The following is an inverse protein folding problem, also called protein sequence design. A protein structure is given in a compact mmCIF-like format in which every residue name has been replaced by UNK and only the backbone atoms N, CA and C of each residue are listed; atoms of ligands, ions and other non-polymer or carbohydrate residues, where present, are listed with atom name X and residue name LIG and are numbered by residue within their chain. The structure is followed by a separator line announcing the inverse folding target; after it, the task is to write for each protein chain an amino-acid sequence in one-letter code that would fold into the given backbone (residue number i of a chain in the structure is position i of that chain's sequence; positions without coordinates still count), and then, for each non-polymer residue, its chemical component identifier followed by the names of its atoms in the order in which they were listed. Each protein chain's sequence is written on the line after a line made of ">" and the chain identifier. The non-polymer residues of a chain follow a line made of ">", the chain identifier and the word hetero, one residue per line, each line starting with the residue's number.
data_IF_877077132507
#
_entry.id   IF_877077132507
#
_cell.length_a   1.000
_cell.length_b   1.000
_cell.length_c   1.000
_cell.angle_alpha   90.00
_cell.angle_beta   90.00
_cell.angle_gamma   90.00
#
_symmetry.space_group_name_H-M   'P 1'
#
loop_
_entity.id
_entity.type
_entity.pdbx_description
1 polymer ?
#
# COMPACT_ATOMS: atom_id res chain seq x y z
N UNK A 1 18.29 17.60 -12.47
CA UNK A 1 18.14 16.24 -12.38
C UNK A 1 17.69 15.79 -11.37
N UNK A 2 18.63 15.85 -10.10
CA UNK A 2 18.66 15.76 -8.78
C UNK A 2 16.87 15.70 -8.46
N UNK A 3 16.47 16.96 -8.06
CA UNK A 3 15.33 17.11 -7.78
C UNK A 3 14.11 16.51 -8.14
N UNK A 4 14.39 16.43 -9.52
CA UNK A 4 12.95 15.46 -10.73
C UNK A 4 12.66 14.19 -10.52
N UNK A 5 14.61 13.53 -10.35
CA UNK A 5 14.46 12.28 -9.87
C UNK A 5 13.63 12.04 -8.02
N UNK A 6 14.29 12.58 -7.34
CA UNK A 6 13.32 12.94 -5.61
C UNK A 6 12.17 12.88 -5.75
N UNK A 7 11.47 13.85 -6.61
CA UNK A 7 9.96 13.82 -6.90
C UNK A 7 9.66 13.22 -6.87
N UNK A 8 10.13 12.71 -8.62
CA UNK A 8 8.99 10.74 -9.10
C UNK A 8 9.52 9.83 -7.99
N UNK A 9 10.28 9.40 -7.66
CA UNK A 9 10.54 8.75 -6.12
C UNK A 9 9.25 9.06 -5.34
N UNK A 10 9.18 10.49 -4.16
CA UNK A 10 7.68 10.49 -3.93
C UNK A 10 6.98 10.10 -4.52
N UNK A 11 6.44 10.52 -5.13
CA UNK A 11 5.16 10.67 -6.22
C UNK A 11 5.27 9.03 -6.38
N UNK A 12 6.00 7.63 -6.47
CA UNK A 12 5.80 6.66 -6.76
C UNK A 12 5.58 6.01 -5.71
N UNK A 13 5.95 6.08 -4.39
CA UNK A 13 6.02 5.90 -3.07
C UNK A 13 4.87 5.79 -2.50
N UNK A 14 4.75 7.33 -3.12
CA UNK A 14 3.02 7.62 -2.46
C UNK A 14 1.53 7.09 -3.10
N UNK A 15 1.94 6.82 -4.42
CA UNK A 15 1.08 5.61 -5.20
C UNK A 15 1.14 4.19 -4.99
N UNK A 16 2.21 3.86 -4.11
CA UNK A 16 2.03 2.42 -3.67
C UNK A 16 1.05 2.49 -2.64
N UNK A 17 1.43 3.25 -1.50
CA UNK A 17 0.30 3.58 -0.59
C UNK A 17 -1.16 3.60 -0.62
N UNK A 18 -1.47 4.73 -1.87
CA UNK A 18 -3.27 4.43 -2.45
C UNK A 18 -2.84 3.03 -3.12
N UNK A 19 -2.55 2.39 -3.68
CA UNK A 19 -2.28 1.51 -4.36
C UNK A 19 -2.93 -0.01 -3.04
N UNK A 20 -1.95 0.20 -2.43
CA UNK A 20 -2.73 -0.60 -0.88
C UNK A 20 -3.72 -0.62 -0.15
N UNK A 21 -3.63 1.08 -0.04
CA UNK A 21 -5.09 1.41 0.59
C UNK A 21 -6.30 0.69 0.00
N UNK A 22 -6.74 1.05 -1.50
CA UNK A 22 -7.38 0.39 -2.51
C UNK A 22 -7.64 -0.62 -2.71
N UNK A 23 -6.53 -2.01 -2.41
CA UNK A 23 -6.48 -3.16 -2.52
C UNK A 23 -6.97 -3.70 -0.79
N UNK A 24 -6.71 -2.79 0.37
CA UNK A 24 -7.73 -2.81 1.59
C UNK A 24 -9.02 -3.16 1.59
N UNK A 25 -9.19 -2.04 1.09
CA UNK A 25 -10.54 -1.39 0.77
C UNK A 25 -11.61 -2.15 -0.17
N UNK A 26 -11.03 -2.91 -1.42
CA UNK A 26 -11.73 -3.39 -2.04
C UNK A 26 -11.82 -5.01 -1.47
N UNK A 27 -10.11 -5.52 -0.98
CA UNK A 27 -10.40 -6.87 0.02
C UNK A 27 -11.03 -6.79 0.87
N UNK A 28 -11.11 -5.99 1.54
CA UNK A 28 -12.13 -6.33 3.03
C UNK A 28 -13.85 -6.05 2.63
N UNK A 29 -14.05 -4.73 2.03
CA UNK A 29 -15.44 -4.51 1.96
C UNK A 29 -16.25 -5.20 0.56
N UNK A 30 -14.85 -5.19 -0.69
CA UNK A 30 -15.84 -5.80 -2.37
C UNK A 30 -15.75 -7.08 -1.86
N UNK A 31 -14.69 -8.12 -1.38
CA UNK A 31 -15.23 -9.69 -1.45
C UNK A 31 -15.95 -10.16 -0.23
N UNK A 32 -16.01 -9.10 0.96
CA UNK A 32 -17.67 -9.41 1.81
C UNK A 32 -18.53 -9.05 1.72
N UNK A 33 -18.49 -8.19 0.58
CA UNK A 33 -20.37 -7.55 0.12
C UNK A 33 -20.61 -8.69 -0.91
N UNK A 34 -19.60 -9.07 -1.77
CA UNK A 34 -19.61 -10.54 -3.02
C UNK A 34 -20.27 -11.60 -2.44
N UNK A 35 -19.60 -12.06 -1.19
CA UNK A 35 -20.08 -12.88 -0.46
C UNK A 35 -21.00 -13.28 0.34
N UNK A 36 -22.28 -12.52 0.79
CA UNK A 36 -23.38 -11.43 1.16
C UNK A 36 -24.14 -12.22 0.23
N UNK A 37 -24.02 -11.22 -1.20
CA UNK A 37 -24.99 -11.34 -1.94
C UNK A 37 -25.08 -12.48 -3.10
N UNK A 38 -24.13 -13.51 -2.55
CA UNK A 38 -23.72 -14.94 -3.62
C UNK A 38 -24.54 -15.66 -2.44
N UNK A 39 -24.98 -15.75 -0.92
CA UNK A 39 -25.55 -16.82 -0.16
C UNK A 39 -24.45 -17.07 0.29
N UNK A 40 -23.04 -17.30 0.38
CA UNK A 40 -21.97 -18.20 0.93
C UNK A 40 -21.68 -17.71 2.49
N UNK A 41 -22.61 -18.06 3.05
CA UNK A 41 -22.64 -17.50 4.80
C UNK A 41 -21.32 -18.25 5.62
N UNK A 42 -20.51 -19.31 4.97
CA UNK A 42 -19.59 -19.66 5.00
C UNK A 42 -18.15 -19.14 5.12
N UNK A 43 -18.68 -18.76 3.80
CA UNK A 43 -16.95 -18.00 2.97
C UNK A 43 -17.35 -16.81 3.53
N UNK A 44 -18.21 -15.77 3.60
CA UNK A 44 -18.50 -14.59 4.39
C UNK A 44 -17.80 -14.61 5.93
N UNK A 45 -18.01 -15.98 6.71
CA UNK A 45 -17.49 -15.61 8.08
C UNK A 45 -15.93 -16.03 8.21
N UNK A 46 -15.51 -17.11 7.55
CA UNK A 46 -14.20 -17.14 7.09
C UNK A 46 -13.58 -16.08 6.54
N UNK A 47 -13.98 -15.40 5.15
CA UNK A 47 -13.89 -14.06 5.31
C UNK A 47 -13.70 -13.09 6.46
N UNK A 48 -14.50 -12.68 7.22
CA UNK A 48 -14.78 -11.81 8.44
C UNK A 48 -13.32 -11.90 9.38
N UNK A 49 -12.75 -13.17 9.41
CA UNK A 49 -11.87 -13.44 9.99
C UNK A 49 -10.78 -13.08 9.72
N UNK A 50 -10.11 -14.14 8.02
CA UNK A 50 -8.98 -13.84 7.36
C UNK A 50 -9.19 -13.10 6.66
N UNK A 51 -10.26 -12.82 5.85
CA UNK A 51 -9.78 -11.87 4.62
C UNK A 51 -9.43 -10.14 4.95
N UNK A 52 -9.15 -9.69 6.40
CA UNK A 52 -8.70 -8.83 6.74
C UNK A 52 -7.43 -9.08 6.48
N UNK A 53 -6.59 -10.12 7.19
CA UNK A 53 -5.34 -10.48 7.06
C UNK A 53 -4.70 -10.84 5.64
N UNK A 54 -5.39 -11.38 4.41
CA UNK A 54 -5.62 -11.08 3.63
C UNK A 54 -5.03 -10.01 2.83
N UNK A 55 -5.94 -8.78 2.92
CA UNK A 55 -6.23 -7.52 2.49
C UNK A 55 -5.21 -6.83 3.04
N UNK A 56 -4.48 -7.17 4.15
CA UNK A 56 -3.38 -6.55 4.26
C UNK A 56 -2.10 -7.04 4.03
N UNK A 57 -1.68 -8.43 4.60
CA UNK A 57 -0.68 -8.88 3.41
C UNK A 57 -0.67 -8.45 1.64
N UNK A 58 -1.96 -8.60 0.92
CA UNK A 58 -1.90 -7.79 -0.41
C UNK A 58 -1.67 -6.65 -0.75
N UNK A 59 -1.82 -5.92 0.62
CA UNK A 59 -1.62 -4.29 0.51
C UNK A 59 0.06 -4.21 0.89
N UNK A 60 0.46 -4.89 1.93
CA UNK A 60 1.67 -5.10 2.25
C UNK A 60 2.26 -5.10 0.68
N UNK A 61 2.05 -6.70 0.01
CA UNK A 61 2.83 -6.83 -0.90
C UNK A 61 2.62 -5.70 -2.14
N UNK A 62 1.63 -5.36 -2.16
CA UNK A 62 1.48 -4.06 -3.34
C UNK A 62 2.72 -2.66 -2.67
N UNK A 63 2.52 -2.46 -1.93
CA UNK A 63 3.38 -1.46 -1.08
C UNK A 63 4.93 -1.68 -1.29
N UNK A 64 5.70 -2.76 -0.96
CA UNK A 64 7.02 -3.06 -1.59
C UNK A 64 7.51 -2.85 -2.35
N UNK A 65 7.23 -3.40 -3.78
CA UNK A 65 7.54 -3.25 -5.05
C UNK A 65 8.03 -1.36 -5.10
N UNK A 66 6.72 -0.68 -4.94
CA UNK A 66 6.52 0.85 -5.17
C UNK A 66 7.73 1.36 -4.27
N UNK A 67 7.59 1.17 -3.19
CA UNK A 67 8.59 1.76 -2.25
C UNK A 67 10.49 1.46 -2.23
N UNK A 68 10.44 0.46 -2.86
CA UNK A 68 11.74 -0.20 -3.41
C UNK A 68 12.31 0.63 -4.78
N UNK A 69 11.35 0.63 -5.66
CA UNK A 69 11.54 1.61 -6.98
C UNK A 69 12.04 3.00 -6.53
N UNK A 70 10.84 3.82 -5.72
CA UNK A 70 11.36 5.04 -4.92
C UNK A 70 12.60 4.91 -4.51
N UNK A 71 13.01 4.50 -3.62
CA UNK A 71 13.81 4.21 -3.01
C UNK A 71 15.13 3.42 -3.92
N UNK A 72 15.68 3.09 -4.55
CA UNK A 72 16.56 2.94 -6.22
C UNK A 72 16.55 4.22 -6.48
N UNK A 73 15.35 4.93 -7.10
CA UNK A 73 15.38 6.47 -7.75
C UNK A 73 16.10 7.32 -6.72
N UNK A 74 15.66 7.34 -5.70
CA UNK A 74 16.07 8.36 -4.55
C UNK A 74 17.55 7.93 -4.35
N UNK A 75 18.12 6.47 -4.23
CA UNK A 75 19.88 6.16 -4.14
C UNK A 75 20.10 6.41 -5.83
N UNK A 76 19.72 6.76 -6.87
CA UNK A 76 20.76 7.10 -8.01
C UNK A 76 20.64 8.48 -7.64
N UNK A 77 19.65 9.57 -7.18
CA UNK A 77 20.02 10.99 -7.30
C UNK A 77 20.57 11.22 -5.74
N UNK A 78 21.20 10.24 -5.01
CA UNK A 78 21.81 10.56 -3.93
C UNK A 78 21.14 11.44 -2.77
N UNK A 79 19.78 10.89 -2.62
CA UNK A 79 18.98 12.12 -1.77
C UNK A 79 18.17 10.09 -1.04
N UNK A 80 18.74 9.59 -0.53
CA UNK A 80 18.29 7.91 -0.06
C UNK A 80 17.35 8.32 1.47
N UNK A 81 18.64 9.44 2.31
CA UNK A 81 17.69 9.13 3.82
C UNK A 81 16.76 10.29 3.75
N UNK A 82 17.09 11.23 2.96
CA UNK A 82 15.91 12.06 2.84
C UNK A 82 14.61 11.69 1.99
N UNK A 83 14.42 10.70 1.14
CA UNK A 83 13.29 9.97 1.03
C UNK A 83 12.56 9.33 2.05
N UNK A 84 13.75 8.27 2.94
CA UNK A 84 13.49 7.66 3.69
C UNK A 84 12.79 8.13 4.81
N UNK A 85 13.34 9.27 4.99
CA UNK A 85 12.59 10.66 6.24
C UNK A 85 11.32 11.20 6.05
N UNK A 86 11.30 11.25 4.72
CA UNK A 86 9.68 11.84 3.88
C UNK A 86 8.74 10.54 3.65
N UNK A 87 9.17 9.11 3.42
CA UNK A 87 8.56 8.59 3.61
C UNK A 87 7.89 8.02 5.00
N UNK A 88 8.49 8.19 6.42
CA UNK A 88 8.08 7.74 7.37
C UNK A 88 7.58 9.03 7.84
N UNK A 89 7.61 10.01 7.46
CA UNK A 89 6.45 11.52 7.90
C UNK A 89 5.24 10.72 7.35
N UNK A 90 5.38 9.95 5.74
CA UNK A 90 4.12 9.86 5.34
C UNK A 90 3.28 8.46 5.90
N UNK A 91 4.05 7.38 6.89
CA UNK A 91 3.36 6.69 7.59
C UNK A 91 2.92 7.38 8.72
N UNK A 92 3.99 7.92 9.46
CA UNK A 92 3.01 8.29 10.71
C UNK A 92 1.48 9.80 10.67
N UNK A 93 1.76 10.05 9.55
CA UNK A 93 0.27 10.69 8.96
C UNK A 93 -0.66 9.73 8.76
N UNK A 94 -1.10 8.55 8.24
CA UNK A 94 -1.55 7.74 8.07
C UNK A 94 -1.89 6.75 9.08
N UNK A 95 -1.07 6.58 10.59
CA UNK A 95 -1.41 5.85 11.00
C UNK A 95 -2.26 6.60 12.59
N UNK A 96 -1.71 7.80 12.03
CA UNK A 96 -2.19 9.07 13.83
C UNK A 96 -3.70 9.56 13.43
#
# INVERSE_FOLDING_TARGET
>A
MRTVLFNLALVIGGLGHVAAALVASVGCLGVGIYFIVTGAALFAGLWAVFGVLVSLLAASLVRFPFFFVGWILAALAGCSEEYLANMRALNERWEG
#
